data_IF_156845433879
#
_entry.id   IF_156845433879
#
_cell.length_a   1.000
_cell.length_b   1.000
_cell.length_c   1.000
_cell.angle_alpha   90.00
_cell.angle_beta   90.00
_cell.angle_gamma   90.00
#
_symmetry.space_group_name_H-M   'P 1'
#
loop_
_entity.id
_entity.type
_entity.pdbx_description
1 polymer ?
#
# COMPACT_ATOMS: atom_id res chain seq x y z
N UNK A 1 14.18 22.90 -21.49
CA UNK A 1 13.63 23.84 -20.83
C UNK A 1 13.08 22.46 -19.81
N UNK A 2 14.03 21.78 -18.67
CA UNK A 2 13.57 20.80 -17.87
C UNK A 2 13.39 21.62 -16.59
N UNK A 3 12.55 21.53 -16.37
CA UNK A 3 11.44 21.79 -14.91
C UNK A 3 10.57 20.52 -14.48
N UNK A 4 11.55 19.98 -13.59
CA UNK A 4 10.82 18.74 -13.03
C UNK A 4 9.60 18.86 -12.48
N UNK A 5 8.51 17.99 -13.13
CA UNK A 5 7.35 17.46 -13.20
C UNK A 5 7.20 17.33 -11.35
N UNK A 6 7.53 18.39 -10.52
CA UNK A 6 6.78 18.21 -9.12
C UNK A 6 5.60 17.57 -8.94
N UNK A 7 5.72 16.64 -8.53
CA UNK A 7 4.66 15.35 -8.61
C UNK A 7 3.78 16.06 -7.02
N UNK A 8 2.51 16.93 -7.35
CA UNK A 8 1.99 17.50 -5.90
C UNK A 8 1.87 16.02 -4.74
N UNK A 9 1.87 16.34 -3.46
CA UNK A 9 2.19 15.69 -3.08
C UNK A 9 0.50 14.25 -2.30
N UNK A 10 -0.32 14.99 -2.94
CA UNK A 10 -1.74 14.47 -3.05
C UNK A 10 -1.69 13.56 -4.20
N UNK A 11 -1.31 13.39 -5.29
CA UNK A 11 -1.05 12.59 -6.25
C UNK A 11 -0.08 11.06 -5.84
N UNK A 12 1.10 11.52 -5.13
CA UNK A 12 2.36 10.84 -4.75
C UNK A 12 1.32 10.05 -3.27
N UNK A 13 0.23 10.84 -2.38
CA UNK A 13 -0.90 10.31 -1.70
C UNK A 13 -1.15 8.87 -1.91
N UNK A 14 -2.11 9.49 -3.71
CA UNK A 14 -3.29 8.64 -4.18
C UNK A 14 -2.24 7.54 -4.79
N UNK A 15 -0.99 7.51 -5.18
CA UNK A 15 -0.26 5.86 -5.83
C UNK A 15 -0.01 5.08 -4.59
N UNK A 16 0.17 6.22 -3.52
CA UNK A 16 1.01 5.14 -2.39
C UNK A 16 -0.16 4.80 -2.07
N UNK A 17 -1.28 5.03 -1.58
CA UNK A 17 -2.64 4.62 -1.73
C UNK A 17 -2.98 3.42 -2.37
N UNK A 18 -2.95 3.01 -3.60
CA UNK A 18 -3.56 2.72 -4.37
C UNK A 18 -2.21 1.00 -4.70
N UNK A 19 -1.14 1.37 -4.82
CA UNK A 19 0.17 0.21 -4.58
C UNK A 19 -0.29 -0.29 -2.91
N UNK A 20 -0.23 -0.04 -1.78
CA UNK A 20 -0.86 -0.56 -0.56
C UNK A 20 -2.16 -1.37 -0.87
N UNK A 21 -3.31 -0.95 -1.06
CA UNK A 21 -4.30 -1.89 -2.04
C UNK A 21 -4.19 -2.84 -2.79
N UNK A 22 -3.17 -2.79 -3.53
CA UNK A 22 -2.69 -3.79 -4.72
C UNK A 22 -1.82 -4.71 -3.84
N UNK A 23 -1.13 -4.65 -3.08
CA UNK A 23 -0.26 -5.03 -1.85
C UNK A 23 -0.97 -5.78 -1.32
N UNK A 24 -2.03 -5.72 -0.58
CA UNK A 24 -2.72 -6.11 0.23
C UNK A 24 -3.50 -7.44 -0.48
N UNK A 25 -4.20 -6.98 -1.47
CA UNK A 25 -5.08 -7.90 -2.56
C UNK A 25 -4.39 -9.16 -2.90
N UNK A 26 -2.73 -8.87 -3.09
CA UNK A 26 -2.04 -9.53 -3.95
C UNK A 26 -1.70 -10.55 -2.94
N UNK A 27 -1.33 -10.27 -1.37
CA UNK A 27 -0.87 -10.91 -0.41
C UNK A 27 -2.28 -11.77 0.02
N UNK A 28 -3.36 -11.49 0.13
CA UNK A 28 -4.45 -11.81 1.14
C UNK A 28 -5.26 -12.89 0.07
N UNK A 29 -5.43 -12.27 -1.61
CA UNK A 29 -6.23 -13.13 -2.59
C UNK A 29 -5.14 -14.30 -2.79
N UNK A 30 -3.20 -14.18 -2.81
CA UNK A 30 -2.58 -15.08 -3.03
C UNK A 30 -2.88 -16.22 -1.85
N UNK A 31 -2.33 -16.04 -1.10
CA UNK A 31 -2.72 -17.04 -0.30
C UNK A 31 -4.59 -17.52 0.51
N UNK A 32 -5.45 -17.03 -0.50
CA UNK A 32 -6.66 -17.94 -0.53
C UNK A 32 -6.64 -18.37 -1.74
N UNK A 33 -5.53 -18.47 -2.72
CA UNK A 33 -5.46 -19.10 -3.92
C UNK A 33 -4.49 -20.70 -3.76
N UNK A 34 -3.86 -20.57 -2.99
CA UNK A 34 -3.15 -21.20 -2.11
C UNK A 34 -3.64 -22.93 -0.87
N UNK A 35 -3.50 -24.05 -1.06
CA UNK A 35 -4.12 -24.58 -0.23
C UNK A 35 -3.30 -24.56 1.01
N UNK A 36 -2.60 -23.64 0.92
CA UNK A 36 -1.97 -23.96 2.62
C UNK A 36 -1.23 -22.36 3.08
N UNK A 37 -2.46 -22.10 3.77
CA UNK A 37 -2.48 -20.39 4.44
C UNK A 37 -1.26 -20.15 5.34
N UNK A 38 -0.45 -19.37 4.61
CA UNK A 38 0.60 -18.99 5.84
C UNK A 38 0.06 -17.78 6.60
N UNK A 39 -0.86 -17.93 7.63
CA UNK A 39 -0.75 -16.93 8.44
C UNK A 39 -0.17 -15.63 8.90
N UNK A 40 1.18 -16.32 9.06
CA UNK A 40 2.18 -14.87 8.89
C UNK A 40 2.31 -14.35 7.83
N UNK A 41 2.54 -14.92 6.83
CA UNK A 41 2.30 -13.78 5.54
C UNK A 41 0.93 -13.15 5.66
N UNK A 42 -0.15 -13.37 6.21
CA UNK A 42 -1.31 -12.39 6.14
C UNK A 42 -1.30 -11.52 6.87
N UNK A 43 -0.56 -11.78 8.28
CA UNK A 43 -0.49 -10.49 9.48
C UNK A 43 0.58 -9.76 8.77
N UNK A 44 1.66 -10.22 8.55
CA UNK A 44 2.90 -9.30 7.81
C UNK A 44 1.96 -8.13 6.79
N UNK A 45 1.52 -8.91 6.14
CA UNK A 45 0.73 -8.20 4.61
C UNK A 45 -0.46 -7.21 5.31
N UNK A 46 -1.24 -7.10 6.19
CA UNK A 46 -2.07 -6.50 7.13
C UNK A 46 -1.52 -5.99 7.58
N UNK A 47 -0.37 -5.40 8.38
CA UNK A 47 0.42 -4.77 9.36
C UNK A 47 1.48 -3.77 8.31
N UNK A 48 1.66 -3.84 7.17
CA UNK A 48 2.21 -3.56 6.87
C UNK A 48 1.30 -2.30 5.79
N UNK A 49 0.01 -3.22 5.13
CA UNK A 49 -0.87 -2.54 4.97
C UNK A 49 -1.98 -1.22 5.55
N UNK A 50 -1.56 -1.74 6.82
CA UNK A 50 -2.22 -0.44 8.12
C UNK A 50 -0.90 0.90 7.99
N UNK A 51 0.30 0.39 8.45
CA UNK A 51 1.20 1.10 8.12
C UNK A 51 1.47 2.25 6.81
N UNK A 52 1.50 2.05 5.68
CA UNK A 52 1.14 2.43 4.80
C UNK A 52 0.35 3.25 4.81
N UNK A 53 -0.88 2.57 4.94
CA UNK A 53 -2.24 3.59 5.40
C UNK A 53 -2.16 4.93 6.03
N UNK A 54 -2.08 4.39 7.06
CA UNK A 54 -1.59 5.82 8.27
C UNK A 54 -0.57 6.15 7.60
N UNK A 55 0.76 6.11 7.22
CA UNK A 55 1.37 7.18 6.36
C UNK A 55 0.82 8.14 5.34
N UNK A 56 0.13 7.51 4.69
CA UNK A 56 -0.94 8.03 3.76
C UNK A 56 -1.86 9.17 4.37
N UNK A 57 -2.30 8.62 5.45
CA UNK A 57 -3.06 9.60 6.10
C UNK A 57 -2.31 10.89 6.94
N UNK A 58 -1.19 10.49 7.69
CA UNK A 58 -0.79 11.68 7.65
C UNK A 58 -0.09 12.66 6.88
N UNK A 59 0.79 11.94 5.79
CA UNK A 59 1.06 12.93 4.62
C UNK A 59 -0.37 13.72 4.34
N UNK A 60 -1.44 12.90 4.00
CA UNK A 60 -2.14 14.10 3.56
C UNK A 60 -3.32 14.84 4.33
N UNK A 61 -2.88 14.88 5.57
CA UNK A 61 -3.68 15.91 6.31
C UNK A 61 -2.33 17.11 6.76
N UNK A 62 -0.93 17.29 5.85
CA UNK A 62 -0.15 18.21 5.44
C UNK A 62 -0.70 19.25 4.38
#
# INVERSE_FOLDING_TARGET
MLCASFVKPGIASAISRDVAQVFFASLFVGQLIEQTINFNAVIIGLVLALLFWFLSVLLAKE
#
